data_IF_155514531040
#
_entry.id   IF_155514531040
#
_cell.length_a   1.000
_cell.length_b   1.000
_cell.length_c   1.000
_cell.angle_alpha   90.00
_cell.angle_beta   90.00
_cell.angle_gamma   90.00
#
_symmetry.space_group_name_H-M   'P 1'
#
loop_
_entity.id
_entity.type
_entity.pdbx_description
1 polymer ?
#
# COMPACT_ATOMS: atom_id res chain seq x y z
N UNK A 1 -5.97 -12.94 -34.45
CA UNK A 1 -5.76 -11.43 -34.05
C UNK A 1 -5.50 -11.46 -32.60
N UNK A 2 -4.38 -10.60 -32.04
CA UNK A 2 -4.45 -10.27 -31.05
C UNK A 2 -5.70 -9.26 -30.37
N UNK A 3 -6.68 -9.54 -29.35
CA UNK A 3 -7.52 -8.82 -29.09
C UNK A 3 -6.59 -7.26 -28.08
N UNK A 4 -6.60 -6.22 -29.10
CA UNK A 4 -5.99 -5.21 -28.46
C UNK A 4 -6.30 -4.76 -26.71
N UNK A 5 -5.97 -4.95 -25.88
CA UNK A 5 -6.12 -5.03 -24.60
C UNK A 5 -6.19 -3.48 -24.11
N UNK A 6 -7.76 -3.20 -24.06
CA UNK A 6 -8.06 -1.98 -24.02
C UNK A 6 -7.67 -1.59 -22.31
N UNK A 7 -7.03 -0.53 -22.22
CA UNK A 7 -6.55 0.23 -20.85
C UNK A 7 -8.41 -0.09 -20.00
N UNK A 8 -7.93 0.13 -19.07
CA UNK A 8 -8.99 -0.40 -17.86
C UNK A 8 -9.04 0.94 -17.42
N UNK A 9 -10.00 1.55 -17.34
CA UNK A 9 -10.10 3.19 -16.93
C UNK A 9 -10.73 3.59 -15.24
N UNK A 10 -10.06 4.75 -14.70
CA UNK A 10 -10.82 4.78 -13.31
C UNK A 10 -12.24 4.42 -12.88
N UNK A 11 -12.99 4.74 -13.83
CA UNK A 11 -14.41 4.70 -13.53
C UNK A 11 -14.55 3.25 -13.58
N UNK A 12 -13.90 2.45 -14.29
CA UNK A 12 -14.01 0.98 -14.15
C UNK A 12 -13.90 0.58 -12.85
N UNK A 13 -12.47 0.70 -12.29
CA UNK A 13 -12.35 0.35 -11.12
C UNK A 13 -13.28 0.73 -9.82
N UNK A 14 -13.66 1.85 -10.07
CA UNK A 14 -14.49 2.34 -8.86
C UNK A 14 -16.23 1.51 -8.81
N UNK A 15 -16.69 1.00 -10.52
CA UNK A 15 -17.57 0.40 -10.28
C UNK A 15 -17.36 -0.85 -9.76
N UNK A 16 -16.49 -1.69 -10.51
CA UNK A 16 -16.11 -3.01 -10.90
C UNK A 16 -15.31 -3.85 -9.84
N UNK A 17 -14.42 -3.37 -9.32
CA UNK A 17 -13.32 -3.67 -8.56
C UNK A 17 -13.65 -4.37 -7.39
N UNK A 18 -13.46 -6.01 -7.02
CA UNK A 18 -14.47 -6.77 -6.05
C UNK A 18 -13.20 -7.06 -5.03
N UNK A 19 -13.02 -6.28 -3.93
CA UNK A 19 -11.94 -6.01 -2.90
C UNK A 19 -11.75 -7.34 -2.52
N UNK A 20 -12.77 -7.73 -1.87
CA UNK A 20 -12.98 -9.07 -1.40
C UNK A 20 -12.29 -10.04 -2.15
N UNK A 21 -12.88 -10.40 -3.47
CA UNK A 21 -12.53 -11.35 -4.33
C UNK A 21 -10.72 -11.04 -4.15
N UNK A 22 -10.04 -9.85 -4.91
CA UNK A 22 -8.52 -9.54 -4.42
C UNK A 22 -7.73 -10.12 -3.80
N UNK A 23 -8.44 -9.70 -2.31
CA UNK A 23 -7.76 -10.40 -1.19
C UNK A 23 -7.84 -11.71 -1.00
N UNK A 24 -8.98 -12.32 -1.60
CA UNK A 24 -8.78 -13.85 -1.07
C UNK A 24 -8.22 -14.55 -2.16
N UNK A 25 -7.98 -14.00 -3.56
CA UNK A 25 -7.02 -14.52 -4.19
C UNK A 25 -5.57 -14.30 -4.24
N UNK A 26 -5.48 -13.29 -3.50
CA UNK A 26 -3.71 -12.75 -3.62
C UNK A 26 -3.15 -12.72 -2.63
N UNK A 27 -4.42 -12.38 -1.10
CA UNK A 27 -3.47 -12.47 -0.02
C UNK A 27 -3.96 -13.58 1.26
N UNK A 28 -4.30 -14.60 1.00
CA UNK A 28 -5.15 -15.71 1.87
C UNK A 28 -4.10 -16.09 2.82
N UNK A 29 -2.85 -16.19 2.39
CA UNK A 29 -1.79 -17.19 2.53
C UNK A 29 -0.65 -16.34 1.69
N UNK A 30 0.62 -16.84 2.35
CA UNK A 30 2.10 -15.87 2.31
C UNK A 30 2.29 -16.66 1.08
N UNK A 31 2.00 -17.56 0.15
CA UNK A 31 2.29 -17.63 -1.07
C UNK A 31 1.80 -17.20 -1.95
N UNK A 32 0.47 -16.91 -2.08
CA UNK A 32 -0.50 -15.45 -2.82
C UNK A 32 -1.25 -16.70 -3.68
N UNK A 33 -1.40 -16.13 -5.07
CA UNK A 33 -2.14 -17.05 -5.98
C UNK A 33 -1.70 -17.94 -6.70
N UNK A 34 -2.12 -18.92 -7.38
CA UNK A 34 -1.07 -20.01 -7.70
C UNK A 34 -0.79 -19.78 -8.83
N UNK A 35 -1.00 -19.04 -9.73
CA UNK A 35 -0.21 -18.54 -11.14
C UNK A 35 1.04 -17.79 -10.52
N UNK A 36 1.06 -16.94 -9.62
CA UNK A 36 1.89 -15.99 -9.59
C UNK A 36 3.28 -16.20 -9.03
N UNK A 37 3.32 -17.28 -8.91
CA UNK A 37 4.72 -17.92 -8.72
C UNK A 37 5.11 -17.40 -6.83
N UNK A 38 4.98 -17.56 -6.38
CA UNK A 38 5.14 -17.01 -4.80
C UNK A 38 6.06 -15.41 -4.86
N UNK A 39 5.11 -14.80 -5.91
CA UNK A 39 5.20 -12.95 -6.28
C UNK A 39 5.21 -12.35 -4.58
N UNK A 40 4.07 -12.97 -3.65
CA UNK A 40 3.43 -12.29 -2.64
C UNK A 40 4.80 -12.10 -1.34
N UNK A 41 5.12 -13.83 -1.39
CA UNK A 41 6.84 -13.58 -0.77
C UNK A 41 7.71 -12.71 -1.39
N UNK A 42 7.98 -13.14 -2.62
CA UNK A 42 9.26 -12.16 -3.21
C UNK A 42 8.75 -10.69 -2.64
N UNK A 43 7.73 -9.93 -2.75
CA UNK A 43 7.65 -8.50 -2.13
C UNK A 43 7.51 -8.22 -0.46
N UNK A 44 7.16 -9.28 0.35
CA UNK A 44 7.51 -9.48 1.30
C UNK A 44 8.92 -9.83 2.22
N UNK A 45 9.32 -10.26 1.36
CA UNK A 45 10.85 -10.34 1.58
C UNK A 45 11.92 -8.93 1.02
N UNK A 46 11.44 -8.56 0.05
CA UNK A 46 12.10 -6.89 -0.17
C UNK A 46 11.34 -6.13 0.65
N UNK A 47 10.46 -6.22 1.01
CA UNK A 47 9.77 -5.52 2.23
C UNK A 47 10.89 -4.85 3.47
N UNK A 48 10.61 -6.31 3.97
CA UNK A 48 11.79 -6.85 4.81
C UNK A 48 12.89 -6.47 4.91
N UNK A 49 13.31 -6.26 3.82
CA UNK A 49 14.90 -6.11 4.01
C UNK A 49 15.31 -4.59 4.05
N UNK A 50 14.23 -3.76 3.39
CA UNK A 50 14.67 -2.45 3.12
C UNK A 50 14.09 -1.66 4.53
N UNK A 51 13.12 -2.27 5.22
CA UNK A 51 12.77 -1.68 6.43
C UNK A 51 14.14 -2.01 8.14
N UNK A 52 14.33 -3.70 7.74
CA UNK A 52 14.85 -4.17 8.89
C UNK A 52 16.29 -3.78 9.34
N UNK A 53 16.78 -2.57 8.54
CA UNK A 53 17.95 -1.73 9.02
C UNK A 53 17.54 -0.92 10.01
N UNK A 54 16.29 0.03 9.68
CA UNK A 54 16.28 1.25 10.43
C UNK A 54 16.78 2.00 9.87
N UNK A 55 17.31 2.11 8.70
CA UNK A 55 17.80 2.80 7.80
C UNK A 55 16.36 4.01 7.19
N UNK A 56 15.60 3.37 6.93
CA UNK A 56 14.26 4.08 6.42
C UNK A 56 13.57 3.99 7.69
N UNK A 57 13.28 5.40 8.58
CA UNK A 57 12.27 5.31 9.69
C UNK A 57 12.14 6.84 9.63
N UNK A 58 10.81 7.24 10.15
CA UNK A 58 10.65 8.55 10.70
C UNK A 58 9.40 8.81 11.11
N UNK A 59 8.81 10.11 11.32
CA UNK A 59 7.10 10.20 11.88
C UNK A 59 6.67 9.68 10.94
N UNK A 60 6.59 9.98 9.96
CA UNK A 60 5.42 10.12 9.09
C UNK A 60 5.10 8.86 8.07
N UNK A 61 4.84 7.92 7.08
CA UNK A 61 4.48 7.34 6.22
C UNK A 61 3.47 7.51 5.36
N UNK A 62 3.52 7.68 4.06
CA UNK A 62 1.92 7.57 3.11
C UNK A 62 2.49 6.44 2.00
N UNK A 63 1.25 5.57 2.01
CA UNK A 63 1.10 4.66 0.78
C UNK A 63 0.45 5.20 0.26
N UNK A 64 0.65 5.03 -1.30
CA UNK A 64 -0.29 5.49 -2.43
C UNK A 64 -0.25 3.97 -3.40
N UNK A 65 -1.76 3.96 -3.14
CA UNK A 65 -2.65 2.80 -3.57
C UNK A 65 -2.54 1.32 -3.12
N UNK A 66 -2.59 1.48 -1.92
CA UNK A 66 -2.97 0.24 -0.97
C UNK A 66 -3.79 -0.41 -1.22
N UNK A 67 -4.59 -0.53 -2.42
CA UNK A 67 -5.72 -0.79 -2.85
C UNK A 67 -6.71 -1.35 -1.31
N UNK A 68 -7.05 -2.82 -1.24
CA UNK A 68 -7.78 -3.01 -0.13
C UNK A 68 -6.88 -3.60 1.18
N UNK A 69 -5.25 -3.30 1.18
CA UNK A 69 -4.15 -4.23 1.53
C UNK A 69 -3.37 -3.53 2.72
N UNK A 70 -2.62 -4.46 3.36
CA UNK A 70 -2.22 -3.31 4.46
C UNK A 70 -0.18 -4.34 4.19
N UNK A 71 -0.06 -5.03 3.17
CA UNK A 71 0.82 -6.02 3.35
C UNK A 71 2.75 -4.80 3.04
N UNK A 72 2.07 -3.52 2.37
CA UNK A 72 3.41 -2.78 2.13
C UNK A 72 3.95 -2.08 3.26
N UNK A 73 2.86 -2.31 4.68
CA UNK A 73 3.34 -1.64 5.80
C UNK A 73 3.61 -2.17 7.27
N UNK A 74 3.66 -3.79 7.00
CA UNK A 74 4.12 -4.34 8.02
C UNK A 74 5.39 -4.35 8.61
N UNK A 75 6.38 -4.35 7.79
CA UNK A 75 7.47 -4.19 7.86
C UNK A 75 8.06 -2.83 8.58
N UNK A 76 7.24 -1.83 7.65
CA UNK A 76 7.80 -0.40 7.72
C UNK A 76 6.92 -0.09 9.35
N UNK A 77 5.74 -0.37 9.68
CA UNK A 77 5.24 0.05 10.86
C UNK A 77 5.73 -0.29 12.34
N UNK A 78 7.30 -0.59 12.44
CA UNK A 78 8.22 -0.82 13.43
C UNK A 78 9.08 0.37 13.67
N UNK A 79 9.13 1.16 12.01
CA UNK A 79 10.18 2.61 12.03
C UNK A 79 9.60 3.60 11.74
N UNK A 80 7.99 4.04 11.76
CA UNK A 80 7.26 4.83 11.20
C UNK A 80 5.83 5.24 12.28
N UNK A 81 5.54 6.42 12.90
CA UNK A 81 4.90 6.65 13.86
C UNK A 81 3.63 6.85 13.77
N UNK A 82 3.41 7.05 12.23
CA UNK A 82 2.23 7.84 10.93
C UNK A 82 2.26 7.36 10.48
N UNK A 83 0.79 5.95 9.75
CA UNK A 83 0.81 5.76 8.15
C UNK A 83 -0.76 6.41 7.91
N UNK A 84 -0.50 6.82 7.00
CA UNK A 84 -1.97 6.83 6.08
C UNK A 84 -1.83 6.05 4.89
N UNK A 85 -2.67 5.15 5.04
CA UNK A 85 -2.85 4.21 4.01
C UNK A 85 -3.66 4.76 2.83
N UNK A 86 -3.97 4.68 1.61
CA UNK A 86 -5.29 5.43 0.44
C UNK A 86 -4.80 4.43 -0.74
N UNK A 87 -5.60 5.02 -1.46
CA UNK A 87 -6.75 3.92 -2.52
C UNK A 87 -7.45 5.14 -3.11
N UNK A 88 -7.76 4.50 -4.56
CA UNK A 88 -8.47 5.70 -5.38
C UNK A 88 -10.50 4.65 -5.29
N UNK A 89 -10.14 3.48 -4.90
CA UNK A 89 -11.71 2.68 -4.96
C UNK A 89 -12.07 2.63 -3.23
N UNK A 90 -13.25 3.13 -3.32
CA UNK A 90 -13.91 3.38 -2.01
C UNK A 90 -14.19 2.34 -1.37
N UNK A 91 -14.54 1.49 -1.48
CA UNK A 91 -14.83 -0.28 -1.13
C UNK A 91 -12.99 -0.69 -0.76
N UNK A 92 -12.39 -0.38 -1.33
CA UNK A 92 -11.06 -0.89 -1.14
C UNK A 92 -10.37 -0.19 0.62
N UNK A 93 -10.61 1.18 0.09
CA UNK A 93 -10.51 1.96 2.01
C UNK A 93 -11.40 1.61 3.13
N UNK A 94 -12.55 0.85 2.75
CA UNK A 94 -13.31 0.54 3.38
C UNK A 94 -12.78 -0.56 4.16
N UNK A 95 -12.16 -1.72 3.43
CA UNK A 95 -12.12 -2.62 3.60
C UNK A 95 -10.63 -2.71 4.67
N UNK A 96 -10.01 -1.60 4.45
CA UNK A 96 -8.44 -1.40 5.61
C UNK A 96 -9.41 -0.56 6.50
N UNK A 97 -10.35 -0.23 6.29
CA UNK A 97 -10.80 0.52 7.62
C UNK A 97 -11.55 -0.13 8.42
N UNK A 98 -12.48 -1.29 8.20
CA UNK A 98 -13.04 -2.59 9.00
C UNK A 98 -11.77 -3.48 9.65
N UNK A 99 -10.71 -3.22 9.10
CA UNK A 99 -9.62 -4.46 9.44
C UNK A 99 -8.35 -3.33 10.78
N UNK A 100 -8.66 -2.21 10.24
CA UNK A 100 -8.06 -1.11 11.36
C UNK A 100 -8.93 -0.97 12.81
N UNK A 101 -10.16 -0.97 12.35
CA UNK A 101 -10.98 -0.66 13.80
C UNK A 101 -11.09 -2.18 14.42
N UNK A 102 -11.16 -3.31 13.61
CA UNK A 102 -11.36 -4.88 14.08
C UNK A 102 -12.44 -5.52 14.29
N UNK A 103 -13.38 -4.61 12.92
CA UNK A 103 -14.85 -4.83 13.01
C UNK A 103 -14.86 -6.44 12.64
N UNK A 104 -16.06 -6.76 13.22
CA UNK A 104 -16.30 -8.21 12.88
C UNK A 104 -16.50 -8.46 11.16
N UNK A 105 -15.65 -9.57 10.55
CA UNK A 105 -16.14 -10.48 9.14
C UNK A 105 -14.73 -9.29 8.63
N UNK A 106 -14.08 -8.63 9.42
CA UNK A 106 -12.69 -7.34 8.68
C UNK A 106 -11.81 -9.10 8.19
N UNK A 107 -10.72 -8.82 6.75
CA UNK A 107 -9.97 -9.86 6.47
C UNK A 107 -8.97 -10.20 7.45
N UNK A 108 -8.50 -11.59 7.13
CA UNK A 108 -7.73 -12.44 8.52
C UNK A 108 -6.59 -12.13 7.93
N UNK A 109 -6.01 -10.88 7.96
CA UNK A 109 -4.40 -11.08 7.60
C UNK A 109 -3.31 -11.56 8.43
N UNK A 110 -3.80 -12.39 9.45
CA UNK A 110 -2.76 -13.36 10.18
C UNK A 110 -1.96 -13.63 9.54
N UNK A 111 -2.32 -14.60 8.13
CA UNK A 111 -1.08 -15.59 7.84
C UNK A 111 -0.24 -15.01 7.11
N UNK A 112 -0.58 -13.33 7.09
CA UNK A 112 0.60 -12.69 6.05
C UNK A 112 1.41 -11.88 7.30
N UNK A 113 1.10 -11.44 8.19
CA UNK A 113 1.78 -10.63 9.60
C UNK A 113 2.84 -11.63 10.31
N UNK A 114 2.23 -13.35 10.12
CA UNK A 114 3.11 -14.18 10.93
C UNK A 114 4.20 -14.67 9.60
N UNK A 115 4.28 -14.79 8.86
CA UNK A 115 5.31 -14.95 8.06
C UNK A 115 6.11 -14.27 7.96
N UNK A 116 5.84 -12.43 7.88
CA UNK A 116 6.90 -11.25 7.98
C UNK A 116 7.43 -11.55 9.10
N UNK A 117 6.70 -11.74 10.72
CA UNK A 117 6.88 -11.87 12.03
C UNK A 117 8.18 -12.98 11.40
N UNK A 118 7.97 -14.06 11.18
CA UNK A 118 8.78 -15.53 11.58
C UNK A 118 9.91 -14.85 10.31
N UNK A 119 10.37 -13.97 9.80
CA UNK A 119 11.17 -13.33 8.87
C UNK A 119 11.76 -12.79 9.63
N UNK A 120 11.57 -11.76 10.48
CA UNK A 120 11.54 -10.70 11.25
C UNK A 120 12.20 -10.77 12.85
N UNK A 121 11.87 -12.04 13.38
CA UNK A 121 11.99 -12.53 14.57
C UNK A 121 11.19 -11.47 15.69
N UNK A 122 10.37 -10.85 15.18
CA UNK A 122 9.03 -9.97 16.08
C UNK A 122 7.91 -11.30 16.33
N UNK A 123 6.80 -10.40 17.32
CA UNK A 123 5.66 -10.90 17.18
C UNK A 123 4.53 -10.39 16.76
N UNK A 124 4.16 -11.26 16.11
CA UNK A 124 2.78 -10.90 15.29
C UNK A 124 1.29 -10.32 15.88
N UNK A 125 1.29 -10.64 16.78
CA UNK A 125 0.45 -10.01 18.04
C UNK A 125 0.89 -8.44 18.42
N UNK A 126 2.22 -8.09 18.68
CA UNK A 126 2.82 -6.94 19.08
C UNK A 126 2.52 -5.65 17.16
N UNK A 127 3.03 -6.75 16.86
CA UNK A 127 2.94 -6.06 14.91
C UNK A 127 1.33 -5.38 14.60
N UNK A 128 0.52 -6.49 14.77
CA UNK A 128 -0.56 -6.33 14.87
C UNK A 128 -1.53 -5.36 15.18
N UNK A 129 -1.03 -5.04 16.70
CA UNK A 129 -1.71 -3.68 17.78
C UNK A 129 -0.79 -2.46 17.02
N UNK A 130 0.65 -2.27 16.79
CA UNK A 130 0.98 -1.33 16.64
C UNK A 130 0.74 -0.84 14.50
N UNK A 131 0.45 -1.70 14.07
CA UNK A 131 -0.63 -1.16 12.59
C UNK A 131 -1.87 -0.72 12.70
N UNK A 132 -2.77 -1.33 13.40
CA UNK A 132 -3.84 -0.74 13.84
C UNK A 132 -4.03 0.50 14.43
N UNK A 133 -3.08 0.68 15.58
CA UNK A 133 -2.32 2.07 16.55
C UNK A 133 -2.03 3.22 15.36
N UNK A 134 -1.28 2.91 14.25
CA UNK A 134 0.18 3.64 13.94
C UNK A 134 -0.85 4.10 12.37
N UNK A 135 -1.66 3.00 11.73
CA UNK A 135 -2.52 3.73 11.08
C UNK A 135 -3.55 4.97 11.27
N UNK A 136 -2.81 5.91 10.85
CA UNK A 136 -4.28 7.35 11.60
C UNK A 136 -5.43 7.64 10.52
N UNK A 137 -4.96 7.28 9.17
CA UNK A 137 -5.57 8.30 8.02
C UNK A 137 -5.79 6.81 6.74
N UNK A 138 -6.91 6.65 6.61
CA UNK A 138 -7.18 6.25 5.13
C UNK A 138 -7.60 6.61 4.04
N UNK A 139 -6.84 7.28 3.18
CA UNK A 139 -7.47 8.72 2.24
C UNK A 139 -7.76 8.28 0.94
N UNK A 140 -8.79 8.98 0.15
CA UNK A 140 -8.85 8.64 -1.07
C UNK A 140 -7.84 9.58 -1.84
N UNK A 141 -7.05 9.07 -2.71
CA UNK A 141 -5.94 9.27 -3.75
C UNK A 141 -6.61 9.07 -5.08
N UNK A 142 -6.23 9.95 -5.64
CA UNK A 142 -5.94 10.07 -7.49
C UNK A 142 -4.32 10.17 -8.39
N UNK A 143 -3.76 9.41 -8.50
CA UNK A 143 -1.97 9.66 -8.55
C UNK A 143 -2.49 10.43 -10.39
N UNK A 144 -3.34 10.37 -10.74
CA UNK A 144 -3.70 11.04 -12.58
C UNK A 144 -4.04 12.54 -12.31
N UNK A 145 -4.51 12.75 -11.07
CA UNK A 145 -5.00 14.03 -10.58
C UNK A 145 -3.81 15.51 -10.09
N UNK A 146 -3.45 16.41 -10.15
CA UNK A 146 -2.31 16.94 -9.76
C UNK A 146 -2.27 17.48 -8.16
N UNK A 147 -3.55 17.32 -8.08
CA UNK A 147 -3.11 17.03 -6.06
C UNK A 147 -3.62 15.88 -6.11
N UNK A 148 -3.62 14.94 -5.84
CA UNK A 148 -3.31 13.34 -5.03
C UNK A 148 -4.50 13.19 -4.20
N UNK A 149 -4.60 13.78 -3.17
CA UNK A 149 -5.30 13.81 -2.32
C UNK A 149 -6.31 14.52 -2.23
N UNK A 150 -7.21 15.49 -3.06
CA UNK A 150 -8.00 16.92 -3.38
C UNK A 150 -9.30 16.09 -2.79
N UNK A 151 -9.75 16.70 -1.76
CA UNK A 151 -9.72 17.97 -1.30
C UNK A 151 -8.49 18.23 -0.21
N UNK A 152 -8.19 17.13 0.70
CA UNK A 152 -7.67 16.91 1.80
C UNK A 152 -5.94 17.35 1.27
N UNK A 153 -5.87 18.05 2.11
CA UNK A 153 -4.15 18.85 2.09
C UNK A 153 -3.53 18.24 3.08
N UNK A 154 -2.22 16.99 2.56
CA UNK A 154 -1.20 16.20 3.40
C UNK A 154 0.18 17.15 3.20
N UNK A 155 0.43 16.85 4.45
CA UNK A 155 2.23 17.15 4.82
C UNK A 155 3.05 16.28 3.82
N UNK A 156 4.09 16.45 3.25
CA UNK A 156 5.20 15.50 2.99
C UNK A 156 5.76 14.75 3.70
N UNK A 157 5.85 13.77 3.45
CA UNK A 157 6.03 12.32 4.88
C UNK A 157 7.53 11.98 4.49
N UNK A 158 7.83 11.77 5.66
CA UNK A 158 9.44 10.80 5.62
C UNK A 158 9.60 9.71 4.80
N UNK A 159 8.46 9.27 4.58
CA UNK A 159 8.89 8.00 3.47
C UNK A 159 7.42 7.51 2.72
N UNK A 160 7.28 7.57 1.76
CA UNK A 160 6.12 7.25 0.53
C UNK A 160 6.44 5.78 -0.03
N UNK A 161 5.40 5.25 -0.23
CA UNK A 161 5.34 3.75 -0.82
C UNK A 161 4.16 3.91 -1.58
N UNK A 162 4.79 2.81 -2.80
CA UNK A 162 3.52 2.68 -3.80
C UNK A 162 3.77 1.20 -4.25
N UNK A 163 2.88 0.13 -4.36
CA UNK A 163 3.37 -1.15 -4.67
C UNK A 163 1.89 -1.59 -5.73
N UNK A 164 2.18 -2.17 -6.60
CA UNK A 164 1.38 -2.54 -7.84
C UNK A 164 -0.06 -1.53 -8.18
N UNK A 165 0.38 0.04 -8.29
CA UNK A 165 -0.67 0.78 -8.13
C UNK A 165 -0.44 2.17 -9.73
N UNK A 166 1.22 2.06 -10.25
CA UNK A 166 1.24 3.26 -11.10
C UNK A 166 1.53 2.45 -12.15
N UNK A 167 1.53 1.28 -12.47
CA UNK A 167 1.45 0.03 -13.54
C UNK A 167 -0.06 -0.23 -13.80
N UNK A 168 -0.72 0.03 -13.06
CA UNK A 168 -2.44 0.01 -13.53
C UNK A 168 -3.06 1.17 -13.44
N UNK A 169 -2.68 2.17 -12.95
CA UNK A 169 -3.23 3.25 -12.83
C UNK A 169 -2.90 4.45 -14.44
N UNK A 170 -1.93 4.16 -14.70
CA UNK A 170 -1.11 4.86 -15.68
C UNK A 170 -1.27 4.07 -16.98
N UNK A 171 -1.72 5.01 -18.02
CA UNK A 171 -2.07 3.58 -19.52
C UNK A 171 -0.80 3.93 -20.70
N UNK A 172 -0.07 5.10 -20.36
CA UNK A 172 1.25 5.02 -20.70
C UNK A 172 2.57 5.34 -20.21
N UNK A 173 3.60 5.40 -20.74
CA UNK A 173 4.60 5.78 -20.33
C UNK A 173 5.06 7.68 -19.70
N UNK A 174 4.34 8.09 -20.58
CA UNK A 174 4.23 9.61 -20.11
C UNK A 174 3.56 10.11 -19.10
N UNK A 175 1.99 9.32 -18.70
CA UNK A 175 1.16 9.44 -17.14
C UNK A 175 1.90 8.39 -16.72
N UNK A 176 2.55 7.50 -16.61
CA UNK A 176 3.74 6.88 -15.35
C UNK A 176 4.69 7.84 -14.93
N UNK A 177 5.44 8.42 -15.47
CA UNK A 177 6.12 9.29 -15.59
C UNK A 177 5.85 10.41 -14.68
N UNK A 178 4.65 11.01 -14.76
CA UNK A 178 3.92 11.90 -14.63
C UNK A 178 3.19 12.10 -13.34
N UNK A 179 2.69 10.38 -13.01
CA UNK A 179 2.06 10.32 -11.75
C UNK A 179 3.52 9.42 -10.63
N UNK A 180 4.48 9.38 -11.47
CA UNK A 180 5.45 9.03 -10.31
C UNK A 180 6.18 10.31 -9.91
N UNK A 181 6.65 11.42 -10.51
CA UNK A 181 6.51 12.94 -10.65
C UNK A 181 5.68 13.52 -9.03
N UNK A 182 4.19 13.07 -9.57
CA UNK A 182 3.40 13.48 -8.26
C UNK A 182 3.51 13.17 -7.29
N UNK A 183 3.75 11.57 -7.13
CA UNK A 183 4.26 10.87 -5.87
C UNK A 183 5.11 11.50 -5.51
N UNK A 184 6.18 11.24 -5.94
CA UNK A 184 7.61 12.09 -5.17
C UNK A 184 7.68 13.24 -4.55
N UNK A 185 6.69 13.80 -5.22
CA UNK A 185 6.07 15.49 -4.12
C UNK A 185 5.78 14.89 -2.68
N UNK A 186 5.17 14.12 -2.23
CA UNK A 186 4.81 13.75 -1.43
C UNK A 186 5.74 13.55 -0.24
N UNK A 187 7.04 13.05 -0.87
CA UNK A 187 8.29 12.92 0.02
C UNK A 187 8.69 14.37 0.56
N UNK A 188 9.37 14.25 1.88
CA UNK A 188 9.34 15.62 2.44
C UNK A 188 11.03 15.84 1.93
N UNK A 189 11.52 17.00 1.28
CA UNK A 189 12.36 17.18 1.38
C UNK A 189 14.07 17.16 2.01
N UNK A 190 14.39 16.33 1.63
CA UNK A 190 16.17 15.94 2.44
C UNK A 190 16.32 17.18 3.23
N UNK A 191 16.33 17.30 4.68
CA UNK A 191 16.75 17.90 5.33
C UNK A 191 19.07 17.86 5.03
N UNK A 192 19.19 18.49 3.57
CA UNK A 192 20.86 18.85 3.37
C UNK A 192 20.48 18.41 1.46
N UNK A 193 21.57 19.10 1.20
CA UNK A 193 22.56 19.06 -0.46
C UNK A 193 23.34 17.62 -0.39
N UNK A 194 22.16 16.98 -0.58
CA UNK A 194 22.77 15.71 -1.41
C UNK A 194 22.50 15.50 -2.70
N UNK A 195 22.92 15.70 -4.03
CA UNK A 195 22.99 15.05 -5.16
C UNK A 195 24.02 13.92 -5.59
#
# INVERSE_FOLDING_TARGET
MAESSHFTEADYYQARFDSRAYMNNFYCRPEGHSDEKNYLTFVLECLSRTFSTGQYKGRSLIEVGSGPTIHAVISACEHFDELVLSDFVDRNREEIRKWVKNEEGCFDWKPIIEYVCEMEGTSSSDVVVKLRQRVKQVLKCNVLSENIFYPESIEPADCVITSLCLEAACKDLPSYRDAFCRVAKLLRPGRGNFW
#
